data_IF_853914698901
#
_entry.id   IF_853914698901
#
_cell.length_a   1.000
_cell.length_b   1.000
_cell.length_c   1.000
_cell.angle_alpha   90.00
_cell.angle_beta   90.00
_cell.angle_gamma   90.00
#
_symmetry.space_group_name_H-M   'P 1'
#
loop_
_entity.id
_entity.type
_entity.pdbx_description
1 polymer ?
#
# COMPACT_ATOMS: atom_id res chain seq x y z
N UNK A 1 -13.81 6.44 7.10
CA UNK A 1 -12.28 6.71 6.91
C UNK A 1 -11.77 5.57 7.86
N UNK A 2 -10.30 4.80 7.05
CA UNK A 2 -9.64 4.49 7.93
C UNK A 2 -8.09 4.19 7.69
N UNK A 3 -7.62 4.12 8.71
CA UNK A 3 -5.82 4.14 8.18
C UNK A 3 -5.69 2.32 8.67
N UNK A 4 -5.18 1.40 8.00
CA UNK A 4 -4.92 0.16 7.99
C UNK A 4 -3.65 0.40 8.15
N UNK A 5 -2.90 -0.23 9.35
CA UNK A 5 -1.36 -0.23 9.22
C UNK A 5 -0.66 -2.05 9.50
N UNK A 6 -0.29 -2.43 8.37
CA UNK A 6 0.02 -3.62 8.54
C UNK A 6 1.14 -4.26 8.66
N UNK A 7 1.48 -4.48 9.95
CA UNK A 7 2.71 -4.58 10.47
C UNK A 7 3.05 -6.36 11.53
N UNK A 8 4.30 -6.86 11.52
CA UNK A 8 4.96 -7.86 12.28
C UNK A 8 6.07 -8.06 12.63
N UNK A 9 6.13 -9.06 13.94
CA UNK A 9 7.22 -8.83 14.82
C UNK A 9 8.52 -9.63 14.04
N UNK A 10 8.17 -10.17 12.63
CA UNK A 10 9.12 -11.01 12.16
C UNK A 10 8.95 -10.75 10.63
N UNK A 11 9.77 -11.09 9.85
CA UNK A 11 10.35 -10.97 8.73
C UNK A 11 9.74 -12.26 7.69
N UNK A 12 8.69 -11.89 6.88
CA UNK A 12 8.36 -13.16 5.88
C UNK A 12 7.83 -13.91 6.09
N UNK A 13 6.18 -12.94 6.80
CA UNK A 13 5.06 -14.01 7.38
C UNK A 13 3.86 -13.15 5.97
N UNK A 14 4.31 -12.76 5.21
CA UNK A 14 3.80 -12.13 3.87
C UNK A 14 2.96 -10.76 4.39
N UNK A 15 3.62 -10.10 4.93
CA UNK A 15 2.65 -8.78 4.97
C UNK A 15 2.59 -7.93 3.84
N UNK A 16 3.28 -8.09 3.01
CA UNK A 16 3.16 -7.11 1.28
C UNK A 16 2.42 -7.83 0.52
N UNK A 17 2.02 -8.85 0.71
CA UNK A 17 0.74 -10.08 0.09
C UNK A 17 -0.46 -9.77 0.38
N UNK A 18 -0.44 -9.65 2.28
CA UNK A 18 -1.82 -9.06 2.73
C UNK A 18 -2.15 -7.87 2.69
N UNK A 19 -1.26 -6.77 1.94
CA UNK A 19 -1.42 -5.19 2.17
C UNK A 19 -1.95 -5.30 0.67
N UNK A 20 -1.43 -5.86 -0.09
CA UNK A 20 -1.97 -5.76 -1.74
C UNK A 20 -3.18 -6.52 -1.94
N UNK A 21 -3.58 -7.89 -0.81
CA UNK A 21 -4.92 -8.37 -0.75
C UNK A 21 -5.44 -7.09 -0.63
N UNK A 22 -5.83 -6.87 0.46
CA UNK A 22 -6.20 -5.70 1.30
C UNK A 22 -6.79 -4.49 0.15
N UNK A 23 -5.67 -4.25 -0.60
CA UNK A 23 -5.74 -3.14 -1.22
C UNK A 23 -6.99 -3.85 -2.16
N UNK A 24 -6.78 -5.31 -3.08
CA UNK A 24 -7.62 -5.61 -3.90
C UNK A 24 -9.37 -5.94 -3.86
N UNK A 25 -9.11 -6.12 -2.25
CA UNK A 25 -10.74 -5.69 -1.80
C UNK A 25 -11.64 -4.56 -1.68
N UNK A 26 -10.90 -3.36 -1.16
CA UNK A 26 -10.90 -1.83 -1.47
C UNK A 26 -11.44 -1.74 -2.58
N UNK A 27 -10.25 -2.45 -3.95
CA UNK A 27 -10.63 -2.13 -5.16
C UNK A 27 -12.06 -2.51 -5.75
N UNK A 28 -12.05 -3.99 -5.77
CA UNK A 28 -13.56 -4.24 -6.02
C UNK A 28 -14.65 -3.69 -5.22
N UNK A 29 -14.53 -3.68 -4.18
CA UNK A 29 -15.41 -2.89 -3.09
C UNK A 29 -15.76 -1.74 -3.97
N UNK A 30 -14.68 -0.91 -4.58
CA UNK A 30 -14.92 0.75 -5.46
C UNK A 30 -14.97 1.34 -4.20
N UNK A 31 -14.16 0.82 -3.30
CA UNK A 31 -13.43 1.99 -1.95
C UNK A 31 -12.14 2.75 -2.82
N UNK A 32 -11.12 1.92 -3.57
CA UNK A 32 -10.05 2.31 -4.27
C UNK A 32 -9.18 3.02 -3.04
N UNK A 33 -8.69 2.21 -1.68
CA UNK A 33 -7.61 2.69 -0.92
C UNK A 33 -6.81 3.72 -1.42
N UNK A 34 -6.14 4.55 -0.56
CA UNK A 34 -4.74 5.00 -0.37
C UNK A 34 -3.80 4.01 -0.26
N UNK A 35 -2.54 3.97 -0.82
CA UNK A 35 -1.20 3.06 -0.62
C UNK A 35 -0.25 3.86 -0.17
N UNK A 36 0.61 3.43 0.81
CA UNK A 36 1.89 4.00 1.12
C UNK A 36 2.59 2.43 1.36
N UNK A 37 3.79 2.98 1.40
CA UNK A 37 4.73 1.81 1.06
C UNK A 37 6.12 2.13 2.07
N UNK A 38 6.02 1.26 3.84
CA UNK A 38 7.13 1.96 4.47
C UNK A 38 7.93 0.64 4.85
N UNK A 39 8.61 -0.25 3.92
CA UNK A 39 9.01 -1.07 3.93
C UNK A 39 10.20 -0.63 2.56
N UNK A 40 10.89 -0.18 3.02
CA UNK A 40 12.57 0.79 2.34
C UNK A 40 13.14 -0.41 1.71
N UNK A 41 13.21 -1.61 2.41
CA UNK A 41 13.91 -2.55 1.19
C UNK A 41 13.32 -3.02 0.28
N UNK A 42 11.75 -3.57 0.87
CA UNK A 42 10.93 -4.67 -0.20
C UNK A 42 10.46 -3.61 -1.14
N UNK A 43 9.46 -2.46 -0.92
CA UNK A 43 8.94 -1.39 -1.58
C UNK A 43 8.29 -2.15 -2.50
N UNK A 44 7.59 -2.86 -2.00
CA UNK A 44 6.50 -4.03 -2.48
C UNK A 44 5.42 -3.38 -3.45
N UNK A 45 4.26 -2.34 -2.48
CA UNK A 45 3.16 -2.12 -3.23
C UNK A 45 3.64 -0.90 -4.13
N UNK A 46 4.95 -0.11 -4.05
CA UNK A 46 5.66 0.86 -4.93
C UNK A 46 6.25 0.23 -6.36
N UNK A 47 6.30 -1.36 -6.20
CA UNK A 47 6.92 -1.88 -7.50
C UNK A 47 5.28 -2.48 -8.00
N UNK A 48 4.53 -2.25 -7.43
CA UNK A 48 3.58 -3.15 -7.55
C UNK A 48 2.72 -2.15 -8.42
N UNK A 49 2.54 -1.04 -7.91
CA UNK A 49 1.03 0.25 -8.33
C UNK A 49 1.94 1.63 -8.57
N UNK A 50 3.43 1.52 -8.71
CA UNK A 50 4.00 2.75 -8.99
C UNK A 50 3.83 3.68 -8.33
N UNK A 51 4.68 4.64 -9.22
CA UNK A 51 4.43 6.47 -8.60
C UNK A 51 3.27 7.15 -7.39
N UNK A 52 2.04 6.23 -7.93
CA UNK A 52 0.86 6.75 -7.30
C UNK A 52 0.84 6.49 -5.19
N UNK A 53 2.00 5.03 -4.71
CA UNK A 53 2.26 5.02 -4.09
C UNK A 53 3.10 5.90 -3.28
N UNK A 54 3.60 6.35 -2.08
CA UNK A 54 4.35 7.33 -1.53
C UNK A 54 5.33 6.48 -0.61
N UNK A 55 6.64 6.03 -1.28
CA UNK A 55 7.32 5.63 -0.01
C UNK A 55 7.89 6.61 1.33
N UNK A 56 7.68 5.87 2.63
CA UNK A 56 7.91 6.62 3.33
C UNK A 56 9.23 6.05 4.24
N UNK A 57 9.72 6.23 4.86
CA UNK A 57 11.06 5.93 6.24
C UNK A 57 10.37 5.71 7.35
N UNK A 58 10.17 4.91 8.22
CA UNK A 58 10.21 4.46 9.74
C UNK A 58 11.58 4.36 10.31
N UNK A 59 11.85 5.55 11.04
CA UNK A 59 12.97 5.66 11.89
C UNK A 59 13.75 6.35 12.76
N UNK A 60 14.52 6.22 13.95
CA UNK A 60 14.69 7.20 14.92
C UNK A 60 15.73 8.45 14.78
N UNK A 61 16.33 8.43 13.42
CA UNK A 61 17.14 9.48 12.77
C UNK A 61 15.79 10.90 12.35
N UNK A 62 16.15 12.27 12.81
CA UNK A 62 15.64 13.53 13.38
C UNK A 62 15.05 14.05 11.79
N UNK A 63 15.60 13.56 10.30
CA UNK A 63 15.81 13.77 9.28
C UNK A 63 14.29 13.51 9.05
N UNK A 64 13.97 12.00 9.45
CA UNK A 64 13.12 11.09 8.87
C UNK A 64 11.73 11.33 9.90
N UNK A 65 11.74 11.89 10.86
CA UNK A 65 10.86 11.97 11.29
C UNK A 65 9.41 12.32 11.37
N UNK A 66 9.17 13.36 10.96
CA UNK A 66 8.33 13.90 10.07
C UNK A 66 7.79 13.25 9.01
N UNK A 67 8.28 12.11 8.65
CA UNK A 67 7.80 11.18 7.21
C UNK A 67 6.44 10.55 7.10
N UNK A 68 6.15 10.40 8.94
CA UNK A 68 5.04 9.48 8.78
C UNK A 68 3.70 10.14 8.55
N UNK A 69 4.06 11.40 9.12
CA UNK A 69 2.36 12.17 8.97
C UNK A 69 2.38 12.17 7.64
N UNK A 70 2.46 11.64 6.46
CA UNK A 70 2.45 11.31 4.87
C UNK A 70 1.21 10.61 5.23
N UNK A 71 1.14 9.54 5.97
CA UNK A 71 0.05 8.89 6.32
C UNK A 71 -1.35 9.66 6.69
N UNK A 72 -1.53 10.51 7.58
CA UNK A 72 -2.37 11.59 8.15
C UNK A 72 -2.87 12.06 6.96
N UNK A 73 -1.59 13.06 6.03
CA UNK A 73 -1.88 13.96 5.16
C UNK A 73 -2.79 12.81 3.94
N UNK A 74 -2.33 11.89 3.57
CA UNK A 74 -3.03 11.10 2.75
C UNK A 74 -4.31 10.76 2.83
N UNK A 75 -4.99 10.00 4.33
CA UNK A 75 -6.23 9.85 4.57
C UNK A 75 -6.81 11.49 4.37
N UNK A 76 -6.81 12.44 5.11
CA UNK A 76 -7.53 13.69 4.60
C UNK A 76 -7.32 14.06 3.59
N UNK A 77 -6.56 14.26 2.82
CA UNK A 77 -6.20 14.77 1.18
C UNK A 77 -7.26 13.90 0.21
N UNK A 78 -7.11 12.87 0.46
CA UNK A 78 -8.35 11.38 -0.14
C UNK A 78 -9.56 11.63 0.17
N UNK A 79 -10.00 11.56 1.42
CA UNK A 79 -11.52 10.80 1.98
C UNK A 79 -11.19 9.54 2.06
N UNK A 80 -10.60 8.60 1.76
CA UNK A 80 -10.27 7.49 1.63
C UNK A 80 -9.46 6.63 2.38
N UNK A 81 -9.70 5.50 2.57
CA UNK A 81 -8.92 4.38 3.63
C UNK A 81 -7.70 4.57 2.99
N UNK A 82 -6.61 4.35 4.12
CA UNK A 82 -5.31 4.58 3.85
C UNK A 82 -4.60 2.87 4.05
N UNK A 83 -4.12 2.12 3.51
CA UNK A 83 -3.29 0.97 3.98
C UNK A 83 -1.71 1.34 3.48
N UNK A 84 -1.21 1.30 4.68
CA UNK A 84 0.50 1.21 5.04
C UNK A 84 1.27 0.09 5.33
N UNK A 85 2.07 -0.65 4.55
CA UNK A 85 3.05 -1.47 4.21
C UNK A 85 3.92 -1.45 4.91
N UNK A 86 4.08 -2.06 6.65
CA UNK A 86 5.41 -1.51 7.27
C UNK A 86 6.31 -2.74 6.57
N UNK A 87 7.81 -2.28 7.02
CA UNK A 87 9.29 -3.17 7.23
C UNK A 87 8.68 -4.61 8.23
N UNK A 88 9.49 -5.51 8.34
CA UNK A 88 9.34 -6.29 9.63
C UNK A 88 10.46 -5.33 10.92
N UNK A 89 9.71 -5.65 12.27
CA UNK A 89 10.25 -5.35 13.25
C UNK A 89 10.20 -3.37 13.44
N UNK A 90 9.75 -3.09 12.35
CA UNK A 90 9.35 -1.11 12.74
C UNK A 90 8.10 -0.69 13.17
N UNK A 91 7.46 -1.24 14.12
CA UNK A 91 6.28 -1.75 14.47
C UNK A 91 6.70 -0.17 15.87
N UNK A 92 7.40 -0.42 16.28
CA UNK A 92 8.10 0.70 17.59
C UNK A 92 8.31 2.24 17.30
N UNK A 93 8.84 2.14 15.87
CA UNK A 93 8.57 3.62 15.07
C UNK A 93 7.16 4.36 15.00
N UNK A 94 6.25 3.01 14.00
CA UNK A 94 4.56 3.86 14.39
C UNK A 94 4.22 4.11 15.28
N UNK A 95 4.29 3.27 16.52
CA UNK A 95 3.88 3.57 17.97
C UNK A 95 4.33 4.56 18.34
N UNK A 96 5.64 5.01 18.12
CA UNK A 96 5.93 6.42 18.41
C UNK A 96 5.74 7.29 17.55
N UNK A 97 5.21 7.58 16.65
CA UNK A 97 4.26 8.37 15.84
C UNK A 97 2.93 8.67 15.95
N UNK A 98 2.24 7.28 16.52
CA UNK A 98 0.98 7.35 17.20
C UNK A 98 0.96 8.40 18.47
N UNK A 99 1.88 7.68 19.26
CA UNK A 99 1.54 8.38 20.46
C UNK A 99 2.41 10.29 20.59
N UNK A 100 3.59 10.51 20.20
CA UNK A 100 4.22 11.76 20.25
C UNK A 100 3.62 12.79 19.20
N UNK A 101 2.75 12.50 18.16
CA UNK A 101 2.07 12.79 17.39
C UNK A 101 0.59 13.24 17.99
N UNK A 102 0.20 12.29 18.82
CA UNK A 102 -1.18 12.04 19.02
C UNK A 102 -2.54 12.29 18.43
N UNK A 103 -2.02 10.74 17.53
CA UNK A 103 -2.57 10.57 16.23
C UNK A 103 -3.82 9.93 16.86
N UNK A 104 -4.16 8.81 17.48
CA UNK A 104 -5.06 8.63 17.63
C UNK A 104 -6.45 9.48 18.27
N UNK A 105 -5.91 10.44 19.25
CA UNK A 105 -6.91 11.96 19.56
C UNK A 105 -7.45 12.01 18.45
N UNK A 106 -6.78 13.16 17.20
CA UNK A 106 -6.53 13.64 16.34
C UNK A 106 -7.75 12.74 15.44
N UNK A 107 -7.24 11.19 15.32
CA UNK A 107 -8.17 10.46 14.52
C UNK A 107 -9.47 10.05 14.70
N UNK A 108 -9.78 9.97 15.98
CA UNK A 108 -10.95 9.83 16.93
C UNK A 108 -12.00 11.38 16.35
N UNK A 109 -11.50 12.72 16.78
CA UNK A 109 -11.80 13.74 16.43
C UNK A 109 -12.47 14.24 15.11
N UNK A 110 -11.74 13.47 14.30
CA UNK A 110 -11.76 13.23 12.87
C UNK A 110 -12.63 12.14 11.91
N UNK A 111 -13.68 11.78 12.82
CA UNK A 111 -13.81 10.19 12.34
C UNK A 111 -13.25 9.14 11.67
N UNK A 112 -11.71 9.11 11.82
CA UNK A 112 -11.20 8.42 11.11
C UNK A 112 -10.81 6.81 12.25
N UNK A 113 -11.23 5.83 11.78
CA UNK A 113 -10.57 4.29 12.27
C UNK A 113 -9.38 4.23 11.90
N UNK A 114 -8.33 3.60 13.54
CA UNK A 114 -7.54 3.16 12.78
C UNK A 114 -7.21 1.51 13.39
N UNK A 115 -6.96 0.79 12.39
CA UNK A 115 -6.43 -0.75 12.46
C UNK A 115 -5.37 -0.93 12.29
N UNK A 116 -4.81 -2.00 13.36
CA UNK A 116 -3.63 -2.46 13.29
C UNK A 116 -3.31 -3.74 12.82
N UNK A 117 -3.35 -4.31 12.03
CA UNK A 117 -2.91 -5.92 11.68
C UNK A 117 -1.79 -6.45 11.88
N UNK A 118 -1.97 -7.29 12.44
CA UNK A 118 -0.42 -7.99 13.62
C UNK A 118 -0.61 -9.38 12.42
N UNK A 119 0.83 -9.57 11.50
CA UNK A 119 0.61 -10.39 10.87
C UNK A 119 1.93 -11.71 11.74
N UNK A 120 1.45 -12.83 12.15
CA UNK A 120 2.20 -14.03 12.78
C UNK A 120 2.30 -15.32 11.83
N UNK A 121 2.84 -16.02 11.96
CA UNK A 121 3.54 -17.33 11.40
C UNK A 121 3.44 -18.64 12.59
N UNK A 122 3.02 -18.34 13.61
CA UNK A 122 2.89 -19.66 15.07
C UNK A 122 4.19 -18.90 15.78
N UNK A 123 4.85 -18.01 16.13
CA UNK A 123 5.99 -17.24 16.59
C UNK A 123 5.68 -16.79 17.96
N UNK A 124 5.96 -17.67 19.28
CA UNK A 124 5.73 -17.03 20.46
C UNK A 124 6.62 -15.60 20.69
N UNK A 125 7.06 -15.73 20.02
CA UNK A 125 8.02 -13.54 20.45
C UNK A 125 7.09 -12.31 20.01
N UNK A 126 6.40 -12.79 18.92
CA UNK A 126 5.23 -12.28 17.89
C UNK A 126 4.46 -11.73 18.51
N UNK A 127 3.93 -12.64 19.62
CA UNK A 127 2.56 -12.80 20.75
C UNK A 127 2.89 -11.74 21.87
N UNK A 128 4.46 -12.27 22.54
CA UNK A 128 4.47 -11.06 23.02
C UNK A 128 4.37 -9.65 23.18
N UNK A 129 4.95 -9.15 21.81
CA UNK A 129 4.82 -7.84 21.31
C UNK A 129 3.55 -7.73 20.59
N UNK A 130 2.56 -8.77 20.45
CA UNK A 130 1.37 -8.29 20.07
C UNK A 130 0.65 -7.90 21.53
N UNK A 131 0.42 -8.95 22.33
CA UNK A 131 -0.18 -8.39 23.76
C UNK A 131 0.23 -6.75 24.40
N UNK A 132 1.53 -6.90 24.65
CA UNK A 132 2.23 -5.83 24.69
C UNK A 132 1.58 -4.52 24.02
N UNK A 133 0.92 -4.58 22.85
CA UNK A 133 0.33 -3.69 22.22
C UNK A 133 -0.72 -3.46 22.60
N UNK A 134 -1.88 -4.71 22.41
CA UNK A 134 -3.04 -4.85 22.61
C UNK A 134 -3.27 -3.89 24.53
N UNK A 135 -1.84 -4.16 25.33
CA UNK A 135 -2.34 -3.30 26.20
C UNK A 135 -1.54 -1.53 26.93
N UNK A 136 -0.66 -1.59 25.46
CA UNK A 136 -0.67 0.06 25.46
C UNK A 136 -2.01 1.06 24.80
N UNK A 137 -2.60 -0.08 24.03
CA UNK A 137 -3.47 1.55 23.61
C UNK A 137 -5.22 0.59 23.87
N UNK A 138 -6.18 1.68 23.88
CA UNK A 138 -7.59 1.13 24.31
C UNK A 138 -7.95 0.96 22.82
N UNK A 139 -9.18 -0.19 23.12
CA UNK A 139 -9.85 -0.78 22.24
C UNK A 139 -10.75 0.01 21.50
N UNK A 140 -11.14 1.23 21.69
CA UNK A 140 -12.03 2.71 21.42
C UNK A 140 -11.35 3.63 20.63
N UNK A 141 -10.17 3.30 20.91
CA UNK A 141 -8.81 4.27 20.00
C UNK A 141 -8.59 3.50 18.60
N UNK A 142 -7.76 1.96 18.82
CA UNK A 142 -7.47 1.36 17.88
C UNK A 142 -7.93 0.19 17.84
N UNK A 143 -8.31 -0.42 16.65
CA UNK A 143 -8.36 -2.32 16.33
C UNK A 143 -7.19 -2.97 16.41
N UNK A 144 -7.09 -4.13 17.16
CA UNK A 144 -6.03 -4.74 17.16
C UNK A 144 -6.70 -5.91 15.78
N UNK A 145 -5.55 -6.52 15.39
CA UNK A 145 -6.49 -7.61 14.52
C UNK A 145 -5.07 -8.53 14.46
N UNK A 146 -5.24 -10.06 14.79
CA UNK A 146 -4.11 -11.28 14.67
C UNK A 146 -4.25 -11.70 13.29
N UNK A 147 -3.63 -11.50 12.01
CA UNK A 147 -3.44 -12.02 11.14
C UNK A 147 -2.72 -13.08 10.72
N UNK A 148 -3.70 -14.53 11.26
CA UNK A 148 -2.81 -15.99 11.54
C UNK A 148 -2.61 -16.21 9.90
N UNK A 149 -1.24 -16.25 10.04
CA UNK A 149 -0.25 -16.15 8.46
C UNK A 149 -0.34 -17.99 7.80
N UNK A 150 -0.78 -18.35 7.13
CA UNK A 150 -0.83 -19.25 6.95
C UNK A 150 0.36 -19.87 5.53
N UNK A 151 1.27 -18.63 5.37
CA UNK A 151 2.47 -19.02 4.42
C UNK A 151 3.93 -20.04 5.17
N UNK A 152 3.97 -19.97 6.15
CA UNK A 152 4.82 -20.91 7.41
C UNK A 152 4.29 -21.71 7.98
N UNK A 153 3.80 -20.80 9.21
CA UNK A 153 2.88 -21.63 9.72
C UNK A 153 1.79 -22.98 9.66
N UNK A 154 1.72 -23.98 10.13
CA UNK A 154 0.26 -24.67 10.29
C UNK A 154 -0.68 -24.40 10.42
N UNK A 155 -1.65 -24.90 9.38
CA UNK A 155 -3.06 -24.05 9.95
C UNK A 155 -4.19 -24.76 10.90
N UNK A 156 -3.34 -26.07 10.94
CA UNK A 156 -3.75 -26.75 12.39
C UNK A 156 -3.36 -26.76 13.86
N UNK A 157 -2.07 -25.89 14.30
CA UNK A 157 -1.39 -25.46 15.32
C UNK A 157 -2.22 -24.24 15.28
N UNK A 158 -3.07 -23.38 14.87
CA UNK A 158 -3.72 -22.28 15.61
C UNK A 158 -4.42 -22.36 16.75
N UNK A 159 -5.43 -23.65 16.49
CA UNK A 159 -6.24 -23.69 17.35
C UNK A 159 -5.70 -23.80 19.03
N UNK A 160 -4.32 -25.05 18.90
CA UNK A 160 -3.66 -24.52 20.23
C UNK A 160 -3.07 -24.05 21.18
N UNK A 161 -2.63 -22.81 19.53
CA UNK A 161 -1.88 -21.93 19.77
C UNK A 161 -2.27 -20.82 20.84
N UNK A 162 -3.89 -20.64 20.26
CA UNK A 162 -4.70 -19.56 20.71
C UNK A 162 -5.28 -20.37 21.54
N UNK A 163 -5.39 -21.33 22.31
CA UNK A 163 -5.56 -22.17 23.54
C UNK A 163 -5.23 -21.98 25.08
N UNK A 164 -3.81 -21.92 23.68
CA UNK A 164 -2.32 -22.43 25.41
C UNK A 164 -1.32 -20.77 25.26
N UNK A 165 -1.30 -20.09 24.69
CA UNK A 165 -0.51 -18.93 24.35
C UNK A 165 -1.27 -17.96 25.62
N UNK A 166 -0.54 -18.00 26.87
CA UNK A 166 -1.20 -16.48 27.13
C UNK A 166 -1.01 -15.10 26.76
N UNK A 167 -0.13 -15.32 26.20
CA UNK A 167 -0.32 -13.79 25.49
C UNK A 167 -1.11 -13.60 24.67
N UNK A 168 -1.77 -14.80 23.57
CA UNK A 168 -2.85 -14.66 22.61
C UNK A 168 -4.41 -14.41 23.60
N UNK A 169 -4.31 -15.09 24.30
CA UNK A 169 -5.44 -15.02 25.51
C UNK A 169 -6.00 -13.59 26.12
N UNK A 170 -4.88 -13.32 26.86
CA UNK A 170 -4.85 -11.83 27.28
C UNK A 170 -4.77 -10.53 26.30
N UNK A 171 -4.32 -11.26 25.11
CA UNK A 171 -4.76 -9.85 23.98
C UNK A 171 -6.26 -10.22 23.71
N UNK A 172 -7.03 -11.42 23.61
CA UNK A 172 -7.99 -11.60 23.33
C UNK A 172 -9.32 -10.80 24.28
N UNK A 173 -8.65 -11.34 25.42
CA UNK A 173 -9.62 -10.48 26.62
C UNK A 173 -10.06 -9.41 26.56
N UNK A 174 -8.32 -8.58 26.21
CA UNK A 174 -8.46 -7.33 25.50
C UNK A 174 -8.80 -6.65 24.34
N UNK A 175 -9.97 -7.50 23.72
CA UNK A 175 -10.18 -7.27 22.74
C UNK A 175 -9.27 -7.55 21.35
N UNK A 176 -8.68 -8.24 21.35
CA UNK A 176 -7.92 -8.50 19.70
C UNK A 176 -8.71 -9.63 19.06
N UNK A 177 -8.95 -8.93 17.93
CA UNK A 177 -9.65 -9.61 16.71
C UNK A 177 -8.47 -10.72 16.00
N UNK A 178 -9.39 -11.92 15.63
CA UNK A 178 -8.36 -12.76 14.63
C UNK A 178 -9.07 -12.87 13.53
N UNK A 179 -8.26 -12.81 12.84
CA UNK A 179 -9.01 -13.76 10.95
C UNK A 179 -7.66 -14.52 10.44
N UNK A 180 -8.20 -15.24 9.62
CA UNK A 180 -7.35 -16.35 8.62
C UNK A 180 -6.51 -15.51 7.43
N UNK A 181 -5.13 -15.94 6.93
CA UNK A 181 -4.93 -15.37 6.11
C UNK A 181 -3.92 -16.65 5.11
N UNK A 182 -5.30 -17.21 3.99
CA UNK A 182 -5.07 -18.62 3.63
C UNK A 182 -3.51 -18.14 2.94
N UNK A 183 -2.76 -19.34 2.64
CA UNK A 183 -1.81 -19.80 1.81
C UNK A 183 -2.16 -19.44 0.26
N UNK A 184 -1.47 -18.48 -0.75
CA UNK A 184 -1.39 -18.34 -2.17
C UNK A 184 -0.22 -19.87 -2.69
N UNK A 185 -0.93 -20.59 -3.75
CA UNK A 185 0.18 -21.42 -4.61
C UNK A 185 1.10 -20.28 -4.73
N UNK A 186 2.19 -21.11 -4.07
CA UNK A 186 3.76 -20.54 -4.03
C UNK A 186 4.18 -19.86 -5.81
N UNK A 187 3.98 -20.61 -7.15
CA UNK A 187 4.34 -20.56 -8.17
C UNK A 187 3.47 -19.29 -8.49
N UNK A 188 2.12 -19.27 -8.21
CA UNK A 188 1.37 -17.86 -8.81
C UNK A 188 1.83 -16.49 -8.21
N UNK A 189 2.24 -16.12 -6.75
CA UNK A 189 2.57 -15.16 -5.86
C UNK A 189 4.10 -15.02 -6.55
N UNK A 190 4.80 -16.22 -6.80
CA UNK A 190 6.29 -15.84 -7.34
C UNK A 190 6.29 -14.96 -8.86
N UNK A 191 5.52 -15.80 -9.56
CA UNK A 191 5.06 -15.45 -11.18
C UNK A 191 4.74 -14.05 -11.09
N UNK A 192 3.72 -13.67 -10.22
CA UNK A 192 2.81 -12.09 -9.87
C UNK A 192 4.28 -10.87 -9.67
N UNK A 193 5.12 -11.33 -8.73
CA UNK A 193 5.85 -10.89 -8.24
C UNK A 193 7.30 -10.46 -8.95
N UNK A 194 7.12 -11.69 -10.00
CA UNK A 194 8.20 -11.86 -11.14
C UNK A 194 8.03 -10.29 -11.99
N UNK A 195 6.57 -10.66 -12.51
CA UNK A 195 6.11 -9.57 -13.34
C UNK A 195 5.47 -8.06 -12.38
N UNK A 196 5.48 -7.81 -11.45
CA UNK A 196 4.89 -6.88 -10.61
C UNK A 196 3.84 -6.64 -10.75
N UNK A 197 2.40 -7.74 -11.22
CA UNK A 197 1.38 -8.05 -11.52
C UNK A 197 0.69 -7.98 -10.21
N UNK A 198 -0.87 -6.76 -10.16
CA UNK A 198 -1.44 -6.94 -8.88
C UNK A 198 -2.70 -8.01 -9.03
N UNK A 199 -3.21 -8.33 -7.82
CA UNK A 199 -4.03 -9.44 -7.95
C UNK A 199 -5.39 -8.55 -8.40
N UNK A 200 -5.63 -7.48 -8.39
CA UNK A 200 -6.76 -6.44 -9.15
C UNK A 200 -6.72 -7.00 -10.97
N UNK A 201 -5.31 -6.38 -11.43
CA UNK A 201 -5.17 -6.68 -12.87
C UNK A 201 -5.38 -8.23 -13.40
N UNK A 202 -4.94 -8.89 -12.56
CA UNK A 202 -5.32 -10.58 -12.71
C UNK A 202 -6.55 -11.20 -12.15
N UNK A 203 -7.57 -10.50 -11.47
CA UNK A 203 -8.95 -10.50 -11.50
C UNK A 203 -9.38 -9.87 -12.72
N UNK A 204 -8.92 -8.82 -13.28
CA UNK A 204 -9.97 -8.04 -14.50
C UNK A 204 -9.35 -8.64 -15.76
N UNK A 205 -8.27 -9.59 -15.91
CA UNK A 205 -7.45 -10.31 -17.18
C UNK A 205 -8.46 -11.26 -17.75
N UNK A 206 -10.30 -10.92 -17.77
CA UNK A 206 -10.66 -11.89 -17.94
C UNK A 206 -10.44 -12.91 -19.45
N UNK A 207 -9.36 -12.15 -20.73
CA UNK A 207 -9.22 -12.68 -21.91
C UNK A 207 -8.05 -13.68 -21.86
N UNK A 208 -6.97 -13.99 -20.08
CA UNK A 208 -6.28 -14.53 -19.91
C UNK A 208 -4.81 -14.03 -20.92
N UNK A 209 -4.58 -13.18 -21.21
CA UNK A 209 -4.01 -12.03 -22.34
C UNK A 209 -2.34 -12.17 -21.44
N UNK A 210 -2.36 -12.15 -20.28
CA UNK A 210 -1.09 -12.19 -19.21
C UNK A 210 -1.00 -13.49 -18.01
N UNK A 211 -1.63 -13.89 -17.73
CA UNK A 211 -2.04 -15.13 -16.54
C UNK A 211 -3.48 -16.03 -16.83
N UNK A 212 -3.11 -17.32 -17.35
CA UNK A 212 -3.57 -18.23 -17.55
C UNK A 212 -5.09 -18.81 -17.06
N UNK A 213 -5.95 -18.88 -17.47
CA UNK A 213 -7.12 -19.49 -17.10
C UNK A 213 -7.42 -20.12 -15.18
N UNK A 214 -6.29 -21.11 -14.76
CA UNK A 214 -6.63 -21.98 -13.94
C UNK A 214 -5.54 -20.96 -12.69
N UNK A 215 -4.52 -20.40 -13.24
CA UNK A 215 -3.91 -19.37 -12.14
C UNK A 215 -4.79 -18.52 -11.93
N UNK A 216 -5.21 -17.75 -13.17
CA UNK A 216 -6.50 -16.57 -12.37
C UNK A 216 -7.58 -17.51 -11.90
N UNK A 217 -8.08 -18.57 -12.01
CA UNK A 217 -9.64 -19.01 -10.90
C UNK A 217 -8.82 -19.42 -9.62
N UNK A 218 -7.24 -19.66 -9.49
CA UNK A 218 -7.02 -19.79 -8.14
C UNK A 218 -6.70 -18.48 -7.45
N UNK A 219 -6.54 -17.27 -8.22
CA UNK A 219 -6.08 -15.96 -7.40
C UNK A 219 -7.66 -15.64 -7.33
N UNK A 220 -8.60 -15.74 -8.25
CA UNK A 220 -10.12 -15.12 -7.73
C UNK A 220 -10.16 -16.10 -6.45
N UNK A 221 -10.41 -17.41 -6.55
CA UNK A 221 -10.94 -18.04 -5.02
C UNK A 221 -9.79 -17.81 -4.03
N UNK A 222 -8.86 -17.44 -4.25
CA UNK A 222 -8.19 -16.91 -3.17
C UNK A 222 -8.19 -15.94 -2.38
N UNK A 223 -8.53 -14.40 -3.10
CA UNK A 223 -8.71 -13.12 -3.31
C UNK A 223 -10.60 -13.36 -2.23
N UNK A 224 -11.30 -14.50 -2.70
CA UNK A 224 -12.58 -14.49 -2.02
C UNK A 224 -12.15 -15.06 -0.54
N UNK A 225 -11.54 -15.73 -0.63
CA UNK A 225 -11.34 -15.93 1.06
C UNK A 225 -10.84 -15.13 1.95
N UNK A 226 -9.79 -14.22 1.65
CA UNK A 226 -9.08 -13.06 1.67
C UNK A 226 -10.40 -12.11 2.04
N UNK A 227 -11.21 -11.84 1.02
CA UNK A 227 -12.79 -10.93 1.35
C UNK A 227 -13.05 -11.22 2.71
N UNK A 228 -13.64 -12.43 2.59
CA UNK A 228 -14.57 -13.83 3.48
C UNK A 228 -13.78 -13.50 5.17
N UNK A 229 -12.87 -12.89 5.21
CA UNK A 229 -12.12 -12.74 6.81
C UNK A 229 -11.88 -11.57 6.74
N UNK A 230 -11.79 -10.74 5.80
CA UNK A 230 -11.23 -9.75 6.10
C UNK A 230 -12.64 -8.67 6.54
N UNK A 231 -13.70 -9.27 5.86
CA UNK A 231 -15.21 -8.38 6.01
C UNK A 231 -16.09 -9.13 7.54
N UNK A 232 -15.19 -9.84 8.27
CA UNK A 232 -15.26 -10.04 9.44
C UNK A 232 -14.67 -8.85 10.59
N UNK A 233 -13.89 -8.10 10.27
CA UNK A 233 -13.36 -6.45 10.73
C UNK A 233 -13.80 -5.90 10.23
N UNK A 234 -13.72 -5.45 8.88
CA UNK A 234 -13.90 -4.49 7.92
C UNK A 234 -14.27 -4.80 6.54
N UNK A 235 -15.34 -3.83 6.53
CA UNK A 235 -15.71 -3.58 5.45
C UNK A 235 -15.75 -2.39 4.59
N UNK A 236 -15.30 -2.38 3.35
CA UNK A 236 -15.01 -1.32 2.27
C UNK A 236 -15.96 -0.64 2.11
N UNK A 237 -16.48 0.87 2.07
CA UNK A 237 -17.67 1.44 1.47
C UNK A 237 -17.13 2.10 0.07
N UNK A 238 -17.97 1.87 -0.59
CA UNK A 238 -17.55 2.53 -2.15
C UNK A 238 -17.17 3.91 -2.23
N UNK A 239 -16.56 4.58 -2.81
CA UNK A 239 -16.33 6.19 -2.73
C UNK A 239 -17.89 6.06 -3.77
N UNK A 240 -18.60 7.44 -2.68
CA UNK A 240 -19.54 8.19 -3.83
C UNK A 240 -18.91 8.83 -4.78
N UNK A 241 -19.27 8.56 -6.15
CA UNK A 241 -18.96 9.63 -7.53
C UNK A 241 -19.74 10.33 -7.08
N UNK A 242 -19.62 11.62 -6.60
CA UNK A 242 -19.81 13.29 -6.91
C UNK A 242 -20.23 13.77 -8.23
N UNK A 243 -20.65 13.11 -9.13
CA UNK A 243 -21.17 13.75 -10.71
C UNK A 243 -21.22 15.04 -10.68
N UNK A 244 -19.72 15.51 -10.69
CA UNK A 244 -20.00 16.92 -10.88
C UNK A 244 -20.60 17.22 -12.17
N UNK A 245 -21.81 17.93 -12.02
CA UNK A 245 -22.38 18.61 -13.04
C UNK A 245 -21.29 19.74 -13.74
N UNK A 246 -20.91 19.74 -14.81
CA UNK A 246 -20.49 20.31 -15.75
C UNK A 246 -22.09 21.20 -16.05
N UNK A 247 -22.12 22.47 -15.39
CA UNK A 247 -22.85 23.48 -15.76
C UNK A 247 -22.58 24.27 -16.70
N UNK A 248 -23.28 23.81 -17.88
CA UNK A 248 -22.78 24.73 -19.42
C UNK A 248 -23.04 25.58 -19.19
N UNK A 249 -22.34 26.97 -19.19
CA UNK A 249 -22.05 27.90 -19.31
C UNK A 249 -22.26 28.20 -21.05
N UNK A 250 -23.18 29.20 -21.29
CA UNK A 250 -24.30 28.97 -22.35
C UNK A 250 -23.65 30.19 -23.52
N UNK A 251 -23.27 29.85 -24.60
CA UNK A 251 -22.14 30.83 -25.62
C UNK A 251 -22.58 32.37 -25.44
N UNK A 252 -21.48 33.09 -25.42
CA UNK A 252 -21.44 34.49 -25.52
C UNK A 252 -20.45 34.44 -26.80
N UNK A 253 -21.13 35.11 -28.04
CA UNK A 253 -20.56 34.78 -29.37
C UNK A 253 -19.69 36.61 -29.38
N UNK A 254 -18.74 36.56 -29.45
CA UNK A 254 -17.45 37.86 -30.01
C UNK A 254 -18.27 38.42 -31.29
N UNK A 255 -18.77 40.08 -31.57
CA UNK A 255 -19.33 40.19 -33.03
C UNK A 255 -17.70 40.59 -33.74
N UNK A 256 -17.95 40.71 -34.83
CA UNK A 256 -16.87 40.93 -35.88
C UNK A 256 -16.73 42.73 -36.07
N UNK A 257 -15.69 43.36 -35.94
CA UNK A 257 -15.83 44.72 -36.22
C UNK A 257 -14.19 44.91 -37.32
N UNK A 258 -14.03 45.39 -38.33
CA UNK A 258 -13.64 45.56 -39.14
C UNK A 258 -12.98 46.88 -39.30
N UNK A 259 -11.81 47.22 -39.16
CA UNK A 259 -11.18 48.06 -39.45
C UNK A 259 -9.44 47.69 -39.85
N UNK A 260 -8.86 47.98 -40.84
CA UNK A 260 -8.24 48.76 -41.50
C UNK A 260 -7.02 49.49 -40.47
N UNK A 261 -5.53 49.37 -41.14
CA UNK A 261 -5.06 49.50 -42.35
C UNK A 261 -3.28 48.96 -42.76
N UNK A 262 -3.09 48.47 -43.88
CA UNK A 262 -1.65 48.91 -44.11
C UNK A 262 -0.87 48.18 -43.77
N UNK A 263 -0.11 46.88 -44.57
CA UNK A 263 0.95 47.41 -45.45
C UNK A 263 2.59 47.58 -44.81
N UNK A 264 3.22 46.43 -44.27
CA UNK A 264 4.37 46.04 -45.53
C UNK A 264 5.39 44.82 -45.50
N UNK A 265 6.12 44.32 -46.36
CA UNK A 265 7.25 43.31 -46.81
C UNK A 265 8.42 44.13 -46.85
N UNK A 266 9.66 43.39 -47.31
CA UNK A 266 10.31 42.11 -47.56
C UNK A 266 11.13 41.18 -46.51
N UNK A 267 11.02 40.18 -47.04
CA UNK A 267 11.97 39.52 -48.06
C UNK A 267 13.50 39.79 -47.26
N UNK A 268 14.83 39.26 -46.85
CA UNK A 268 14.35 37.60 -47.08
C UNK A 268 16.03 37.20 -47.18
N UNK A 269 16.40 35.67 -47.87
CA UNK A 269 17.28 34.72 -47.55
C UNK A 269 18.29 34.27 -46.57
N UNK A 270 18.32 32.71 -46.55
CA UNK A 270 19.48 32.07 -46.34
C UNK A 270 20.79 31.92 -45.69
N UNK A 271 21.30 30.84 -44.96
CA UNK A 271 22.20 31.10 -44.71
C UNK A 271 22.75 29.39 -44.23
N UNK A 272 23.92 28.75 -44.78
CA UNK A 272 24.27 27.63 -44.94
C UNK A 272 25.61 27.18 -44.02
N UNK A 273 25.49 26.00 -43.15
CA UNK A 273 26.96 25.59 -42.61
C UNK A 273 26.31 24.49 -41.73
N UNK A 274 27.24 23.31 -41.90
CA UNK A 274 28.43 22.49 -41.62
C UNK A 274 29.56 22.85 -41.16
N UNK A 275 30.58 22.48 -40.90
CA UNK A 275 30.81 21.07 -40.30
C UNK A 275 31.35 20.51 -38.76
N UNK A 276 31.69 20.03 -37.91
CA UNK A 276 32.15 18.55 -38.12
C UNK A 276 32.02 18.16 -37.13
N UNK A 277 32.96 16.71 -37.57
CA UNK A 277 33.99 15.68 -36.27
C UNK A 277 34.73 16.49 -36.66
N UNK A 278 35.81 15.91 -35.56
CA UNK A 278 36.63 14.00 -35.31
C UNK A 278 37.15 13.22 -34.31
N UNK A 279 36.74 12.01 -34.02
CA UNK A 279 37.63 11.30 -33.54
C UNK A 279 38.12 11.01 -32.16
N UNK A 280 38.35 10.32 -31.14
CA UNK A 280 39.13 9.20 -30.91
C UNK A 280 40.02 9.14 -29.67
N UNK A 281 39.70 8.30 -28.60
CA UNK A 281 40.59 7.37 -27.58
C UNK A 281 39.94 6.90 -26.67
N UNK A 282 39.57 5.49 -26.51
CA UNK A 282 40.38 4.44 -26.28
C UNK A 282 40.98 4.76 -24.61
N UNK A 283 40.36 4.64 -23.54
CA UNK A 283 41.02 3.28 -22.53
C UNK A 283 40.52 2.34 -22.14
N UNK A 284 40.91 1.17 -21.95
CA UNK A 284 40.46 0.21 -20.76
C UNK A 284 40.68 0.18 -19.52
N UNK A 285 40.88 -1.18 -18.61
CA UNK A 285 40.24 -0.49 -17.19
C UNK A 285 41.80 -1.36 -16.44
N UNK A 286 42.34 -0.56 -15.70
CA UNK A 286 43.55 -0.57 -14.36
C UNK A 286 42.35 -2.21 -13.44
N UNK A 287 43.21 -3.33 -13.81
CA UNK A 287 43.44 -4.18 -12.48
C UNK A 287 43.96 -4.04 -11.69
N UNK A 288 43.82 -4.26 -10.39
CA UNK A 288 44.51 -4.81 -9.31
C UNK A 288 44.68 -5.31 -8.24
N UNK A 289 45.23 -6.71 -8.11
CA UNK A 289 44.81 -7.61 -7.09
C UNK A 289 45.37 -7.50 -5.89
N UNK A 290 44.84 -8.07 -4.58
CA UNK A 290 45.82 -8.34 -3.87
C UNK A 290 46.36 -7.75 -2.26
N UNK A 291 45.63 -7.60 -1.48
CA UNK A 291 45.82 -8.75 -0.34
C UNK A 291 45.07 -9.15 0.50
#
# INVERSE_FOLDING_TARGET
>A
MTIHIITSGKANVGKSSFAAALATVGANAGANPSLIDADDENQTLYKLYGKGVPRIKLSDDELYEAQPDTIWYKALQTGRDVIVDLAAQTDSHINRWLDDRGILEAAKDNNIGVIKWWLADLDPDSFERLDTLCQRYRTDEITHVLVKSHFRGRPSLWAETEAENKNIITAKENGLKSIEFPKMFIGINDRLRANNQTFYEVLQDKKHENIDMLNRSSVIKWIKRCTEQIEQVYQFTPVKVETQKAEGETNATPENKTVGTKVQKPDGDKGKSKTGAPDSKKNEPVQTKAK
#
